data_IF_277966512013
#
_entry.id   IF_277966512013
#
_cell.length_a   1.000
_cell.length_b   1.000
_cell.length_c   1.000
_cell.angle_alpha   90.00
_cell.angle_beta   90.00
_cell.angle_gamma   90.00
#
_symmetry.space_group_name_H-M   'P 1'
#
loop_
_entity.id
_entity.type
_entity.pdbx_description
1 polymer ?
#
# COMPACT_ATOMS: atom_id res chain seq x y z
N UNK A 1 29.26 -32.17 -51.20
CA UNK A 1 29.38 -30.44 -50.39
C UNK A 1 28.51 -30.24 -49.70
N UNK A 2 27.43 -29.77 -50.73
CA UNK A 2 26.32 -28.65 -49.65
C UNK A 2 25.63 -29.30 -48.91
N UNK A 3 25.35 -30.70 -49.13
CA UNK A 3 24.23 -31.30 -47.91
C UNK A 3 25.21 -31.52 -46.51
N UNK A 4 26.36 -31.14 -46.18
CA UNK A 4 27.21 -31.06 -45.51
C UNK A 4 27.06 -29.59 -44.92
N UNK A 5 27.31 -28.44 -45.85
CA UNK A 5 27.19 -27.34 -45.94
C UNK A 5 26.08 -26.50 -44.89
N UNK A 6 24.85 -27.37 -45.63
CA UNK A 6 23.31 -26.92 -45.03
C UNK A 6 23.01 -28.13 -43.37
N UNK A 7 23.42 -29.23 -43.43
CA UNK A 7 23.51 -29.88 -42.50
C UNK A 7 24.03 -28.81 -40.83
N UNK A 8 25.41 -28.04 -41.20
CA UNK A 8 25.94 -27.45 -40.31
C UNK A 8 25.15 -26.09 -40.35
N UNK A 9 24.84 -25.47 -41.25
CA UNK A 9 24.04 -23.97 -41.13
C UNK A 9 22.99 -24.52 -39.90
N UNK A 10 22.40 -25.45 -40.58
CA UNK A 10 21.06 -25.71 -39.05
C UNK A 10 21.32 -26.33 -37.73
N UNK A 11 22.12 -26.40 -37.75
CA UNK A 11 22.58 -26.42 -36.45
C UNK A 11 22.97 -25.67 -35.88
N UNK A 12 23.60 -24.66 -36.10
CA UNK A 12 24.27 -23.23 -35.87
C UNK A 12 22.75 -22.20 -35.57
N UNK A 13 21.50 -22.56 -36.61
CA UNK A 13 19.98 -22.11 -35.90
C UNK A 13 19.54 -22.37 -34.61
N UNK A 14 20.26 -23.35 -34.30
CA UNK A 14 19.46 -24.20 -32.74
C UNK A 14 19.98 -23.63 -31.60
N UNK A 15 20.99 -23.00 -31.23
CA UNK A 15 21.70 -22.20 -30.43
C UNK A 15 21.05 -20.72 -29.88
N UNK A 16 19.63 -20.55 -30.04
CA UNK A 16 18.92 -19.47 -29.26
C UNK A 16 18.65 -20.02 -27.82
N UNK A 17 19.67 -20.05 -26.95
CA UNK A 17 19.10 -19.97 -25.42
C UNK A 17 19.28 -18.87 -25.18
N UNK A 18 17.63 -18.14 -25.01
CA UNK A 18 16.94 -16.96 -23.66
C UNK A 18 18.14 -17.53 -22.06
N UNK A 19 18.75 -16.42 -22.18
CA UNK A 19 19.84 -16.50 -21.46
C UNK A 19 18.97 -16.46 -20.13
N UNK A 20 18.99 -17.44 -19.33
CA UNK A 20 18.39 -17.29 -17.53
C UNK A 20 18.16 -16.10 -16.94
N UNK A 21 19.37 -15.28 -17.26
CA UNK A 21 19.72 -14.14 -16.36
C UNK A 21 18.46 -12.99 -16.35
N UNK A 22 17.86 -13.29 -17.55
CA UNK A 22 16.81 -12.15 -17.77
C UNK A 22 15.59 -12.29 -17.12
N UNK A 23 15.58 -13.34 -16.42
CA UNK A 23 14.53 -13.80 -15.94
C UNK A 23 14.73 -13.98 -14.40
N UNK A 24 15.05 -14.11 -13.87
CA UNK A 24 15.63 -13.94 -12.35
C UNK A 24 15.53 -12.22 -11.58
N UNK A 25 14.68 -12.39 -10.80
CA UNK A 25 14.99 -11.02 -10.17
C UNK A 25 16.00 -11.17 -8.65
N UNK A 26 16.31 -9.68 -8.37
CA UNK A 26 17.42 -9.63 -7.44
C UNK A 26 18.57 -10.41 -7.56
N UNK A 27 19.28 -10.66 -8.87
CA UNK A 27 20.66 -11.43 -8.75
C UNK A 27 21.70 -10.95 -8.29
N UNK A 28 21.91 -9.44 -8.28
CA UNK A 28 23.06 -8.89 -7.49
C UNK A 28 23.01 -8.53 -6.08
N UNK A 29 21.93 -8.93 -5.29
CA UNK A 29 21.66 -8.77 -3.78
C UNK A 29 22.71 -9.65 -3.24
N UNK A 30 23.97 -9.13 -3.40
CA UNK A 30 25.07 -10.00 -1.97
C UNK A 30 24.62 -9.64 -1.03
N UNK A 31 24.74 -11.06 -0.55
CA UNK A 31 24.20 -11.71 0.73
C UNK A 31 24.37 -10.54 2.13
N UNK A 32 23.57 -9.42 2.19
CA UNK A 32 24.04 -8.56 2.82
C UNK A 32 23.29 -9.16 4.42
N UNK A 33 24.17 -9.41 5.35
CA UNK A 33 23.52 -10.19 6.68
C UNK A 33 23.02 -8.77 7.20
N UNK A 34 21.31 -9.09 7.55
CA UNK A 34 20.95 -8.44 8.37
C UNK A 34 21.11 -6.76 8.35
N UNK A 35 20.92 -6.24 7.35
CA UNK A 35 20.59 -4.77 8.02
C UNK A 35 19.40 -4.59 8.31
N UNK A 36 19.11 -4.19 9.54
CA UNK A 36 17.52 -3.40 10.01
C UNK A 36 17.01 -2.55 8.72
N UNK A 37 16.05 -3.11 8.20
CA UNK A 37 14.97 -2.60 7.00
C UNK A 37 14.79 -1.21 7.83
N UNK A 38 14.88 -0.39 8.07
CA UNK A 38 14.18 0.96 8.15
C UNK A 38 12.52 0.98 7.72
N UNK A 39 12.28 0.90 7.89
CA UNK A 39 10.72 0.85 7.69
C UNK A 39 10.42 2.57 7.96
N UNK A 40 10.15 3.16 6.78
CA UNK A 40 9.93 4.32 6.87
C UNK A 40 8.40 4.60 7.11
N UNK A 41 7.72 5.54 7.81
CA UNK A 41 6.69 5.03 8.54
C UNK A 41 5.35 5.72 7.10
N UNK A 42 4.67 5.42 7.32
CA UNK A 42 3.92 6.00 5.69
C UNK A 42 3.17 7.33 6.50
N UNK A 43 3.16 8.65 6.03
CA UNK A 43 2.56 9.36 6.79
C UNK A 43 1.24 10.00 6.13
N UNK A 44 0.36 10.12 6.45
CA UNK A 44 -0.77 10.63 6.46
C UNK A 44 -1.13 11.79 5.30
N UNK A 45 -1.38 11.75 4.18
CA UNK A 45 -1.59 12.52 3.58
C UNK A 45 -3.00 13.46 2.84
N UNK A 46 -3.10 14.60 2.50
CA UNK A 46 -4.54 14.63 1.62
C UNK A 46 -5.09 14.37 0.84
N UNK A 47 -6.62 13.73 1.18
CA UNK A 47 -7.35 12.84 0.69
C UNK A 47 -7.22 11.38 0.34
N UNK A 48 -6.44 11.21 1.77
CA UNK A 48 -6.27 9.93 2.87
C UNK A 48 -7.93 9.26 3.64
N UNK A 49 -8.62 8.59 3.11
CA UNK A 49 -9.52 8.03 4.26
C UNK A 49 -9.25 7.39 4.98
N UNK A 50 -9.37 7.61 6.47
CA UNK A 50 -8.58 6.98 7.81
C UNK A 50 -9.81 6.67 8.00
N UNK A 51 -10.34 4.86 8.26
CA UNK A 51 -11.12 4.05 9.29
C UNK A 51 -10.18 3.77 10.22
N UNK A 52 -11.35 4.53 11.21
CA UNK A 52 -11.18 4.68 12.94
C UNK A 52 -11.94 4.01 13.66
N UNK A 53 -11.87 2.85 14.60
CA UNK A 53 -12.11 2.29 15.67
C UNK A 53 -11.48 2.37 17.03
N UNK A 54 -12.53 2.71 17.45
CA UNK A 54 -12.60 3.17 19.45
C UNK A 54 -13.17 1.90 19.88
N UNK A 55 -12.57 1.15 20.65
CA UNK A 55 -13.17 0.44 21.44
C UNK A 55 -12.96 0.75 23.12
N UNK A 56 -13.21 0.16 23.72
CA UNK A 56 -13.64 -0.01 25.44
C UNK A 56 -13.90 -1.12 25.72
N UNK A 57 -13.92 -0.97 27.61
CA UNK A 57 -14.40 -1.98 28.08
C UNK A 57 -15.89 -2.73 28.06
N UNK A 58 -16.87 -1.35 27.90
CA UNK A 58 -17.82 -0.97 27.84
C UNK A 58 -18.07 -0.84 26.77
N UNK A 59 -18.80 -1.66 25.21
CA UNK A 59 -18.99 -1.34 24.41
C UNK A 59 -19.88 -0.39 23.94
N UNK A 60 -20.29 0.32 24.82
CA UNK A 60 -21.64 0.81 24.79
C UNK A 60 -21.02 2.06 24.54
N UNK A 61 -20.19 2.31 25.15
CA UNK A 61 -19.86 3.53 25.99
C UNK A 61 -18.58 3.81 24.83
N UNK A 62 -17.87 3.36 23.42
CA UNK A 62 -17.56 3.88 22.77
C UNK A 62 -18.46 3.83 21.62
N UNK A 63 -19.48 3.52 21.23
CA UNK A 63 -20.30 4.02 20.37
C UNK A 63 -20.65 5.35 19.35
N UNK A 64 -20.57 6.14 20.74
CA UNK A 64 -20.78 7.54 20.38
C UNK A 64 -19.72 8.26 19.84
N UNK A 65 -18.43 7.37 19.27
CA UNK A 65 -17.05 8.33 19.07
C UNK A 65 -16.94 7.58 18.04
N UNK A 66 -17.56 6.45 17.75
CA UNK A 66 -17.45 5.64 16.42
C UNK A 66 -18.07 6.40 15.05
N UNK A 67 -18.02 6.44 13.73
CA UNK A 67 -18.55 7.00 12.47
C UNK A 67 -20.12 6.09 12.58
N UNK A 68 -21.22 6.98 12.65
CA UNK A 68 -22.52 6.07 12.80
C UNK A 68 -22.64 5.31 11.70
N UNK A 69 -22.03 5.41 10.12
CA UNK A 69 -21.75 4.38 9.11
C UNK A 69 -21.44 3.13 9.91
N UNK A 70 -20.78 3.18 10.76
CA UNK A 70 -20.09 1.86 11.47
C UNK A 70 -21.03 0.96 11.82
N UNK A 71 -22.61 1.39 12.30
CA UNK A 71 -23.37 1.05 12.73
C UNK A 71 -24.04 0.27 12.56
N UNK A 72 -24.41 0.58 11.28
CA UNK A 72 -25.66 -0.12 10.22
C UNK A 72 -24.71 -1.21 9.83
N UNK A 73 -23.90 -1.88 9.79
CA UNK A 73 -23.32 -3.17 9.04
C UNK A 73 -23.36 -4.16 9.81
N UNK A 74 -24.49 -4.77 10.65
CA UNK A 74 -24.66 -5.78 10.97
C UNK A 74 -25.23 -6.80 10.14
N UNK A 75 -25.03 -6.63 8.61
CA UNK A 75 -25.43 -8.10 7.41
C UNK A 75 -24.56 -7.35 6.27
N UNK A 76 -23.67 -8.40 6.54
CA UNK A 76 -23.29 -8.17 5.30
C UNK A 76 -22.32 -7.56 4.38
N UNK A 77 -21.60 -6.73 4.83
CA UNK A 77 -20.87 -5.58 3.55
C UNK A 77 -19.48 -5.16 4.24
N UNK A 78 -18.57 -6.08 3.98
CA UNK A 78 -16.88 -6.02 4.29
C UNK A 78 -16.58 -5.69 2.59
N UNK A 79 -16.97 -5.02 1.98
CA UNK A 79 -16.25 -4.40 1.15
C UNK A 79 -15.59 -3.24 0.93
N UNK A 80 -14.32 -3.05 0.30
CA UNK A 80 -13.54 -2.17 0.30
C UNK A 80 -14.42 -0.40 0.56
N UNK A 81 -15.03 -0.46 -0.18
CA UNK A 81 -16.28 0.74 -0.89
C UNK A 81 -16.86 1.17 0.47
N UNK A 82 -17.46 -0.08 0.80
CA UNK A 82 -18.44 0.22 2.44
C UNK A 82 -17.35 0.97 3.93
N UNK A 83 -16.12 0.46 3.42
CA UNK A 83 -15.00 0.64 3.96
C UNK A 83 -14.52 2.45 3.92
N UNK A 84 -14.75 2.86 2.98
CA UNK A 84 -14.11 3.88 2.50
C UNK A 84 -15.47 4.83 2.56
N UNK A 85 -16.91 4.62 2.96
CA UNK A 85 -17.95 5.38 2.77
C UNK A 85 -18.19 5.68 4.68
N UNK A 86 -17.48 4.89 5.23
CA UNK A 86 -17.66 4.60 6.36
C UNK A 86 -16.18 5.60 6.97
N UNK A 87 -15.18 5.52 6.42
CA UNK A 87 -13.87 6.48 6.86
C UNK A 87 -14.13 8.09 7.17
N UNK A 88 -12.82 8.54 8.15
CA UNK A 88 -12.80 9.99 7.83
C UNK A 88 -12.12 10.70 6.72
N UNK A 89 -12.64 11.28 5.65
CA UNK A 89 -11.80 11.84 4.46
C UNK A 89 -10.88 13.06 5.15
N UNK A 90 -9.41 12.81 5.12
CA UNK A 90 -8.43 14.08 5.45
C UNK A 90 -8.63 15.34 4.23
N UNK A 91 -9.14 16.31 4.75
CA UNK A 91 -9.50 17.48 4.01
C UNK A 91 -7.95 17.69 3.42
N UNK A 92 -8.30 19.34 2.70
CA UNK A 92 -6.88 19.82 2.19
C UNK A 92 -6.31 20.51 2.70
N UNK A 93 -6.33 20.87 3.96
CA UNK A 93 -6.23 21.87 5.42
C UNK A 93 -5.40 20.32 6.52
N UNK A 94 -5.39 19.22 5.95
CA UNK A 94 -4.89 17.98 7.14
C UNK A 94 -5.80 17.91 8.06
N UNK A 95 -7.08 18.36 7.77
CA UNK A 95 -8.04 17.78 9.35
C UNK A 95 -8.91 16.65 8.59
N UNK A 96 -9.19 15.60 10.21
CA UNK A 96 -10.69 15.06 9.93
C UNK A 96 -11.66 15.43 11.15
N UNK A 97 -12.77 14.97 10.97
CA UNK A 97 -13.84 15.76 12.00
C UNK A 97 -13.97 14.47 12.17
N UNK A 98 -14.05 14.01 13.65
CA UNK A 98 -14.46 13.22 14.75
C UNK A 98 -15.66 13.39 15.65
N UNK A 99 -16.48 12.77 15.63
CA UNK A 99 -17.76 12.79 16.52
C UNK A 99 -17.34 13.05 17.87
N UNK A 100 -17.88 14.00 18.37
CA UNK A 100 -17.48 14.33 19.65
C UNK A 100 -16.33 15.15 20.17
N UNK A 101 -15.28 15.04 19.58
CA UNK A 101 -13.70 14.99 19.72
C UNK A 101 -13.23 16.30 18.65
N UNK A 102 -14.31 16.90 17.67
CA UNK A 102 -14.28 17.33 16.75
C UNK A 102 -12.88 17.07 15.97
N UNK A 103 -12.37 18.85 15.03
CA UNK A 103 -11.14 18.50 14.20
C UNK A 103 -9.90 18.31 14.75
N UNK A 104 -9.06 17.24 14.21
CA UNK A 104 -8.07 16.57 14.32
C UNK A 104 -6.96 17.44 12.90
N UNK A 105 -6.32 17.34 13.63
CA UNK A 105 -4.75 17.70 12.35
C UNK A 105 -4.42 16.16 12.36
N UNK A 106 -4.14 15.88 11.85
CA UNK A 106 -3.49 14.70 10.78
C UNK A 106 -2.39 13.93 10.28
N UNK A 107 -2.64 15.60 8.97
CA UNK A 107 -1.32 15.66 7.99
C UNK A 107 -0.07 15.68 8.39
N UNK A 108 0.79 14.83 7.64
CA UNK A 108 2.50 14.31 7.83
C UNK A 108 2.42 13.70 9.15
N UNK A 109 1.30 13.21 9.89
CA UNK A 109 1.74 12.09 10.86
C UNK A 109 1.65 11.00 10.74
N UNK A 110 2.54 9.62 11.47
CA UNK A 110 1.99 8.33 11.20
C UNK A 110 0.63 7.71 11.89
N UNK A 111 -0.13 6.98 11.38
CA UNK A 111 -1.14 6.14 12.47
C UNK A 111 -0.89 6.38 13.51
N UNK A 112 0.29 5.57 14.13
CA UNK A 112 0.59 4.94 15.64
C UNK A 112 0.41 6.91 16.19
N UNK A 113 0.90 7.80 16.00
CA UNK A 113 0.78 9.10 16.90
C UNK A 113 -0.78 9.67 16.81
N UNK A 114 -1.43 9.33 15.21
CA UNK A 114 -2.77 9.86 15.40
C UNK A 114 -3.38 9.11 16.68
N UNK A 115 -3.56 7.85 16.42
CA UNK A 115 -4.05 6.49 17.32
C UNK A 115 -3.81 7.06 18.91
N UNK A 116 -2.61 7.35 19.15
CA UNK A 116 -1.55 8.16 20.37
C UNK A 116 -2.64 9.28 20.88
N UNK A 117 -2.77 10.72 20.02
CA UNK A 117 -3.26 11.64 20.45
C UNK A 117 -5.10 11.59 20.21
N UNK A 118 -6.06 10.71 19.35
CA UNK A 118 -6.91 10.43 19.99
C UNK A 118 -7.32 9.39 21.02
N UNK A 119 -6.36 8.61 21.87
CA UNK A 119 -6.50 7.64 22.79
C UNK A 119 -6.20 9.28 24.08
N UNK A 120 -5.49 10.09 23.73
CA UNK A 120 -5.23 10.66 24.99
C UNK A 120 -6.41 12.19 25.15
N UNK A 121 -7.09 11.96 23.79
CA UNK A 121 -8.41 13.34 24.24
C UNK A 121 -9.43 12.39 24.99
N UNK A 122 -9.52 10.97 24.02
CA UNK A 122 -10.12 9.97 25.24
C UNK A 122 -10.19 10.21 26.53
N UNK A 123 -9.18 9.94 26.89
CA UNK A 123 -8.98 9.71 28.74
C UNK A 123 -8.88 11.37 29.18
N UNK A 124 -8.15 12.55 28.25
CA UNK A 124 -7.89 13.32 29.46
C UNK A 124 -8.87 14.68 29.58
N UNK A 125 -10.18 14.08 28.34
CA UNK A 125 -11.55 14.80 28.02
C UNK A 125 -12.82 13.83 29.49
N UNK A 126 -12.38 12.77 30.06
CA UNK A 126 -12.85 11.41 30.85
C UNK A 126 -14.08 11.02 29.69
N UNK A 127 -13.56 10.80 28.39
CA UNK A 127 -14.80 10.40 28.08
C UNK A 127 -14.97 8.99 28.12
N UNK A 128 -13.83 8.30 27.76
CA UNK A 128 -13.35 6.65 27.72
C UNK A 128 -12.56 6.56 29.25
N UNK A 129 -12.38 5.27 29.70
CA UNK A 129 -11.57 4.72 30.22
C UNK A 129 -10.49 3.37 29.36
N UNK A 130 -9.79 3.81 29.54
CA UNK A 130 -8.74 3.09 28.83
C UNK A 130 -8.73 2.38 27.37
N UNK A 131 -9.10 3.18 26.34
CA UNK A 131 -9.46 3.04 25.11
C UNK A 131 -8.80 2.26 24.45
N UNK A 132 -9.23 1.65 23.86
CA UNK A 132 -8.46 1.02 22.44
C UNK A 132 -8.32 1.73 21.28
N UNK A 133 -7.67 2.49 20.22
CA UNK A 133 -7.68 3.30 19.11
C UNK A 133 -6.66 2.61 18.05
N UNK A 134 -7.62 2.17 16.60
CA UNK A 134 -6.95 1.73 15.76
C UNK A 134 -7.07 2.60 14.58
N UNK A 135 -6.07 3.15 13.79
CA UNK A 135 -6.58 3.74 12.59
C UNK A 135 -5.81 2.81 11.45
N UNK A 136 -6.56 2.87 10.19
CA UNK A 136 -6.07 2.36 9.11
C UNK A 136 -6.10 3.22 7.65
N UNK A 137 -5.05 3.57 6.76
CA UNK A 137 -5.68 4.12 5.73
C UNK A 137 -6.21 3.18 4.45
N UNK A 138 -7.38 3.35 4.06
CA UNK A 138 -8.33 2.36 3.21
C UNK A 138 -8.39 2.79 1.75
N UNK A 139 -8.34 3.84 1.55
CA UNK A 139 -7.91 4.44 0.27
C UNK A 139 -6.60 4.33 -0.68
N UNK A 140 -5.97 3.24 -0.19
CA UNK A 140 -3.98 3.08 -0.26
C UNK A 140 -4.56 2.36 -1.64
N UNK A 141 -3.64 2.58 -2.88
CA UNK A 141 -3.76 1.80 -4.32
C UNK A 141 -2.32 2.31 -4.96
N UNK A 142 -2.10 1.16 -5.92
CA UNK A 142 -0.81 1.63 -6.56
C UNK A 142 -1.32 1.08 -8.07
N UNK A 143 -0.62 1.90 -9.08
CA UNK A 143 -1.35 1.47 -10.65
C UNK A 143 -0.14 1.31 -11.18
N UNK A 144 -0.10 -0.24 -12.00
CA UNK A 144 0.93 -0.61 -12.82
C UNK A 144 0.52 -0.23 -14.14
N UNK A 145 1.71 -0.19 -15.00
CA UNK A 145 1.76 0.12 -16.57
C UNK A 145 2.46 -0.65 -16.61
N UNK A 146 2.96 -0.55 -18.23
CA UNK A 146 3.47 -1.24 -19.39
C UNK A 146 3.56 -2.72 -19.19
N UNK A 147 4.47 -3.12 -19.54
CA UNK A 147 4.44 -4.74 -19.97
C UNK A 147 4.57 -5.85 -18.84
N UNK A 148 3.42 -5.74 -17.84
CA UNK A 148 2.93 -6.85 -17.25
C UNK A 148 1.79 -7.49 -17.82
N UNK A 149 1.34 -8.85 -16.93
CA UNK A 149 0.24 -9.35 -17.21
C UNK A 149 -1.08 -8.64 -17.37
N UNK A 150 -1.21 -8.22 -16.36
CA UNK A 150 -2.28 -7.64 -16.12
C UNK A 150 -2.03 -6.22 -15.48
N UNK A 151 -2.36 -5.08 -16.26
CA UNK A 151 -1.95 -3.45 -16.31
C UNK A 151 -3.37 -2.93 -15.20
N UNK A 152 -2.91 -2.14 -14.51
CA UNK A 152 -3.87 -1.85 -13.68
C UNK A 152 -4.10 -1.01 -12.50
N UNK A 153 -5.01 -0.92 -11.43
CA UNK A 153 -4.97 0.04 -10.52
C UNK A 153 -5.47 -0.71 -9.59
N UNK A 154 -4.57 -1.02 -8.39
CA UNK A 154 -5.09 -2.29 -7.16
C UNK A 154 -4.76 -1.85 -5.86
N UNK A 155 -5.89 -1.78 -5.35
CA UNK A 155 -5.67 -1.31 -3.99
C UNK A 155 -5.52 -2.33 -2.63
N UNK A 156 -4.90 -1.81 -1.87
CA UNK A 156 -4.06 -2.27 -0.67
C UNK A 156 -4.55 -1.75 0.61
N UNK A 157 -4.24 -2.46 2.02
CA UNK A 157 -4.83 -2.11 2.84
C UNK A 157 -3.55 -2.16 4.08
N UNK A 158 -2.36 -3.31 3.47
CA UNK A 158 -1.02 -2.74 4.26
C UNK A 158 -0.43 -1.74 4.63
N UNK A 159 0.25 -1.85 5.64
CA UNK A 159 0.66 -0.27 5.89
C UNK A 159 2.12 -0.44 4.68
N UNK A 160 3.18 -1.03 4.41
CA UNK A 160 3.74 -1.33 3.40
C UNK A 160 3.62 -2.18 2.60
N UNK A 161 3.93 -1.90 1.25
CA UNK A 161 3.85 -2.69 0.14
C UNK A 161 5.05 -2.62 -0.70
N UNK A 162 5.98 -3.90 -1.20
CA UNK A 162 7.13 -3.79 -1.72
C UNK A 162 6.65 -4.34 -3.04
N UNK A 163 7.99 -3.67 -4.16
CA UNK A 163 7.68 -3.73 -5.62
C UNK A 163 7.36 -4.86 -5.85
N UNK A 164 8.35 -6.41 -5.25
CA UNK A 164 7.76 -7.51 -6.06
C UNK A 164 6.27 -7.83 -5.56
N UNK A 165 5.34 -7.84 -4.26
CA UNK A 165 4.44 -7.63 -3.89
C UNK A 165 3.38 -7.03 -5.51
N UNK A 166 3.47 -5.86 -5.79
CA UNK A 166 3.23 -5.50 -6.67
C UNK A 166 2.98 -5.72 -7.90
N UNK A 167 4.40 -6.39 -8.37
CA UNK A 167 4.35 -7.60 -9.86
C UNK A 167 3.62 -8.28 -9.52
N UNK A 168 3.42 -8.55 -8.56
CA UNK A 168 2.94 -10.21 -8.34
C UNK A 168 1.55 -10.16 -8.53
N UNK A 169 0.43 -9.06 -8.17
CA UNK A 169 -0.51 -8.43 -8.10
C UNK A 169 -0.78 -8.35 -9.87
N UNK A 170 -0.36 -7.60 -10.67
CA UNK A 170 0.15 -7.34 -11.80
C UNK A 170 -0.03 -8.98 -12.48
N UNK A 171 0.39 -9.59 -11.91
CA UNK A 171 0.75 -11.23 -12.50
C UNK A 171 2.34 -10.95 -13.33
N UNK A 172 3.21 -10.52 -12.81
CA UNK A 172 4.67 -10.39 -13.21
C UNK A 172 4.67 -9.35 -14.72
N UNK A 173 5.94 -9.34 -14.96
CA UNK A 173 6.38 -8.90 -16.53
C UNK A 173 5.81 -9.60 -17.50
N UNK A 174 5.61 -9.40 -18.88
CA UNK A 174 5.58 -10.15 -19.71
C UNK A 174 6.25 -10.50 -20.12
N UNK A 175 7.00 -11.71 -21.47
CA UNK A 175 8.48 -11.95 -22.28
C UNK A 175 9.09 -10.80 -22.25
N UNK A 176 8.03 -9.99 -22.95
CA UNK A 176 8.95 -8.51 -23.29
C UNK A 176 9.46 -7.57 -22.21
N UNK A 177 8.55 -7.78 -20.79
CA UNK A 177 8.68 -6.56 -19.95
C UNK A 177 10.43 -6.79 -19.43
N UNK A 178 11.38 -5.78 -19.18
CA UNK A 178 12.72 -5.38 -18.66
C UNK A 178 12.61 -5.09 -17.61
N UNK A 179 13.08 -5.92 -16.90
CA UNK A 179 13.15 -6.34 -15.25
C UNK A 179 14.54 -5.82 -14.40
N UNK A 180 15.48 -4.58 -15.16
CA UNK A 180 16.40 -4.05 -15.06
C UNK A 180 15.47 -2.84 -15.23
N UNK A 181 14.48 -2.50 -16.09
CA UNK A 181 14.13 -1.19 -16.23
C UNK A 181 12.91 -1.10 -15.30
N UNK A 182 12.35 -1.62 -14.36
CA UNK A 182 11.17 -0.69 -13.70
C UNK A 182 11.62 0.41 -13.09
N UNK A 183 10.42 0.94 -12.86
CA UNK A 183 10.24 2.78 -12.79
C UNK A 183 9.09 2.60 -11.59
N UNK A 184 9.48 3.15 -10.52
CA UNK A 184 9.15 3.43 -8.89
C UNK A 184 8.70 4.90 -9.13
N UNK A 185 7.06 6.23 -9.34
CA UNK A 185 7.21 6.92 -9.20
C UNK A 185 6.50 7.51 -8.43
N UNK A 186 6.66 8.25 -7.03
CA UNK A 186 6.16 8.65 -6.13
C UNK A 186 5.50 9.92 -5.97
N UNK A 187 4.71 10.20 -5.55
CA UNK A 187 4.22 11.73 -5.26
C UNK A 187 4.05 11.56 -4.03
N UNK A 188 4.35 12.54 -3.16
CA UNK A 188 4.52 13.11 -1.86
C UNK A 188 4.72 14.58 -1.65
N UNK A 189 3.91 15.09 -0.80
CA UNK A 189 3.52 16.82 -0.76
C UNK A 189 4.15 17.32 -1.72
N UNK A 190 3.48 16.96 -3.42
CA UNK A 190 3.50 17.96 -4.03
C UNK A 190 4.57 17.63 -4.84
N UNK A 191 5.17 16.40 -4.74
CA UNK A 191 6.98 16.60 -5.17
C UNK A 191 6.47 15.00 -5.63
N UNK A 192 6.96 14.73 -6.97
CA UNK A 192 7.28 13.59 -7.81
C UNK A 192 8.90 13.25 -7.84
N UNK A 193 9.08 11.97 -7.49
CA UNK A 193 10.11 10.91 -7.00
C UNK A 193 10.46 9.77 -8.50
N UNK A 194 11.04 9.62 -9.30
CA UNK A 194 10.77 8.72 -9.87
C UNK A 194 12.40 8.13 -9.55
N UNK A 195 12.48 6.56 -9.12
CA UNK A 195 13.61 5.69 -8.98
C UNK A 195 13.44 4.52 -10.10
N UNK A 196 14.57 4.75 -10.68
CA UNK A 196 14.42 2.41 -11.07
C UNK A 196 15.37 2.45 -10.29
N UNK A 197 14.74 0.63 -10.54
CA UNK A 197 14.65 -0.48 -9.81
C UNK A 197 15.63 -1.11 -10.45
N UNK A 198 16.21 -1.94 -10.20
CA UNK A 198 17.14 -2.96 -10.70
C UNK A 198 17.04 -4.32 -10.27
#
# INVERSE_FOLDING_TARGET
MNKLIFSALTLVLLQSCAFKKDILYLQDIAATEGNALSRDQSLVQSNDILQITINSLIPEAANPYNSPASRTTANNVNSLEVLKLQGYLVSSTGNIELPILGKLLVLDKPLQTIENEIKELLVSGGHLVNPSVTVRVVNSKVTVLGEVNRPGTYSFMEETLTVPQVLGYAGDLTINGDRKEVLLIRESNGIRTVKKIN
#
